data_IF_334264486301
#
_entry.id   IF_334264486301
#
_cell.length_a   1.000
_cell.length_b   1.000
_cell.length_c   1.000
_cell.angle_alpha   90.00
_cell.angle_beta   90.00
_cell.angle_gamma   90.00
#
_symmetry.space_group_name_H-M   'P 1'
#
loop_
_entity.id
_entity.type
_entity.pdbx_description
1 polymer ?
#
# COMPACT_ATOMS: atom_id res chain seq x y z
N UNK A 1 6.73 -9.55 1.31
CA UNK A 1 6.58 -8.53 0.67
C UNK A 1 5.01 -7.34 0.92
N UNK A 2 5.19 -6.63 1.59
CA UNK A 2 4.02 -6.20 2.15
C UNK A 2 3.83 -4.40 1.05
N UNK A 3 3.37 -4.06 0.73
CA UNK A 3 2.81 -3.02 -0.43
C UNK A 3 2.02 -1.97 0.96
N UNK A 4 2.75 -1.33 1.42
CA UNK A 4 1.50 -0.31 1.95
C UNK A 4 1.25 1.09 1.34
N UNK A 5 -0.14 1.27 1.05
CA UNK A 5 -0.48 2.45 0.40
C UNK A 5 -1.15 3.96 1.70
N UNK A 6 -0.23 4.53 1.28
CA UNK A 6 -0.54 5.67 2.89
C UNK A 6 -1.60 6.66 1.89
N UNK A 7 -2.65 6.70 1.64
CA UNK A 7 -3.86 7.74 0.84
C UNK A 7 -4.13 9.04 2.04
N UNK A 8 -3.75 10.43 1.62
CA UNK A 8 -4.14 11.70 2.43
C UNK A 8 -5.36 11.98 1.60
N UNK A 9 -6.29 12.80 2.49
CA UNK A 9 -8.04 13.11 1.89
C UNK A 9 -8.08 14.42 2.48
N UNK A 10 -8.17 15.82 2.28
CA UNK A 10 -8.03 17.31 2.88
C UNK A 10 -9.98 17.78 2.69
N UNK A 11 -10.39 18.09 3.94
CA UNK A 11 -11.57 19.15 4.00
C UNK A 11 -11.79 19.53 4.92
N UNK A 12 -12.27 21.29 5.15
CA UNK A 12 -11.86 22.76 5.85
C UNK A 12 -13.57 23.08 6.59
N UNK A 13 -12.97 23.04 7.83
CA UNK A 13 -14.04 23.81 9.01
C UNK A 13 -13.93 24.07 10.48
N UNK A 14 -14.40 24.81 10.49
CA UNK A 14 -13.65 25.75 11.66
C UNK A 14 -13.79 24.75 13.20
N UNK A 15 -12.57 25.09 14.16
CA UNK A 15 -13.02 24.72 15.63
C UNK A 15 -12.70 23.26 16.34
N UNK A 16 -11.35 22.97 16.46
CA UNK A 16 -10.88 21.65 17.21
C UNK A 16 -9.19 21.90 17.14
N UNK A 17 -8.51 21.58 18.14
CA UNK A 17 -7.32 21.67 18.26
C UNK A 17 -6.39 20.31 17.81
N UNK A 18 -5.44 20.82 17.65
CA UNK A 18 -4.98 20.00 15.93
C UNK A 18 -4.58 18.32 15.73
N UNK A 19 -5.00 17.50 15.35
CA UNK A 19 -5.60 16.35 15.33
C UNK A 19 -4.55 15.48 14.21
N UNK A 20 -2.50 16.02 14.72
CA UNK A 20 -2.19 15.45 14.29
C UNK A 20 -1.93 13.78 13.99
N UNK A 21 -1.65 12.80 13.29
CA UNK A 21 -1.67 11.48 13.48
C UNK A 21 -0.03 11.21 14.41
N UNK A 22 0.01 10.45 14.90
CA UNK A 22 0.76 9.79 15.05
C UNK A 22 1.88 8.86 14.60
N UNK A 23 3.22 8.79 14.49
CA UNK A 23 3.79 7.81 13.93
C UNK A 23 3.33 6.50 14.30
N UNK A 24 3.32 5.08 13.24
CA UNK A 24 3.05 4.22 14.02
C UNK A 24 4.52 3.84 14.80
N UNK A 25 4.80 2.88 15.62
CA UNK A 25 5.52 2.35 16.52
C UNK A 25 5.82 1.29 16.72
N UNK A 26 6.96 0.12 16.54
CA UNK A 26 6.49 -0.69 17.02
C UNK A 26 6.15 -1.66 16.67
N UNK A 27 5.87 -1.10 14.54
CA UNK A 27 5.58 -2.40 13.85
C UNK A 27 6.56 -3.67 13.59
N UNK A 28 6.31 -4.63 13.54
CA UNK A 28 7.07 -6.27 12.96
C UNK A 28 8.01 -5.48 12.22
N UNK A 29 7.95 -4.67 10.96
CA UNK A 29 8.43 -4.84 9.49
C UNK A 29 8.77 -3.17 9.96
N UNK A 30 10.31 -2.33 10.17
CA UNK A 30 10.36 -1.50 10.85
C UNK A 30 10.55 -0.41 9.68
N UNK A 31 10.33 -0.97 8.46
CA UNK A 31 10.26 -0.05 7.21
C UNK A 31 9.02 0.56 7.16
N UNK A 32 8.16 0.36 7.76
CA UNK A 32 6.78 0.79 8.14
C UNK A 32 7.05 2.48 8.60
N UNK A 33 7.23 1.65 10.10
CA UNK A 33 7.12 2.96 11.05
C UNK A 33 8.61 4.08 10.83
N UNK A 34 9.35 3.33 9.99
CA UNK A 34 9.95 4.60 9.32
C UNK A 34 9.11 4.91 8.71
N UNK A 35 8.68 4.67 7.73
CA UNK A 35 7.61 5.65 6.81
C UNK A 35 6.87 6.24 6.85
N UNK A 36 6.01 5.67 7.86
CA UNK A 36 4.90 6.79 8.72
C UNK A 36 5.36 7.80 9.77
N UNK A 37 6.26 7.50 9.97
CA UNK A 37 7.40 8.96 10.68
C UNK A 37 7.86 9.66 9.38
N UNK A 38 8.72 9.65 8.46
CA UNK A 38 8.82 10.74 7.37
C UNK A 38 7.69 10.97 7.13
N UNK A 39 6.25 9.94 6.91
CA UNK A 39 5.14 11.10 6.15
C UNK A 39 4.65 11.95 7.39
N UNK A 40 4.83 11.85 8.51
CA UNK A 40 4.30 12.77 9.58
C UNK A 40 5.28 14.46 9.68
N UNK A 41 6.51 13.72 9.26
CA UNK A 41 7.25 15.23 9.30
C UNK A 41 7.17 15.91 8.31
N UNK A 42 7.51 15.29 6.79
CA UNK A 42 7.21 16.06 5.40
C UNK A 42 5.89 16.39 5.70
N UNK A 43 4.65 15.72 5.73
CA UNK A 43 3.86 16.52 5.91
C UNK A 43 3.39 18.18 7.19
N UNK A 44 3.83 17.90 8.07
CA UNK A 44 4.23 18.75 8.87
C UNK A 44 4.77 20.33 8.24
N UNK A 45 6.07 19.79 7.75
CA UNK A 45 7.22 20.53 7.42
C UNK A 45 6.63 21.46 6.01
N UNK A 46 5.43 20.48 5.03
CA UNK A 46 5.16 21.44 4.34
C UNK A 46 3.80 22.17 4.33
N UNK A 47 3.09 22.08 5.44
CA UNK A 47 2.12 22.40 5.50
C UNK A 47 2.03 23.60 6.84
N UNK A 48 2.70 23.08 7.93
CA UNK A 48 1.87 23.80 9.38
C UNK A 48 2.48 25.25 8.91
N UNK A 49 3.15 26.07 8.71
CA UNK A 49 3.78 27.06 8.24
C UNK A 49 2.37 28.14 7.75
N UNK A 50 1.75 27.37 6.79
CA UNK A 50 0.80 27.85 5.52
C UNK A 50 -0.47 27.55 5.14
N UNK A 51 -0.46 26.69 6.25
CA UNK A 51 -2.12 26.22 6.17
C UNK A 51 -2.58 24.89 7.51
N UNK A 52 -3.83 24.92 7.84
CA UNK A 52 -4.02 23.75 8.89
C UNK A 52 -4.60 22.57 8.64
N UNK A 53 -4.38 22.08 9.36
CA UNK A 53 -4.63 20.38 9.68
C UNK A 53 -6.05 19.94 9.59
N UNK A 54 -6.99 19.88 8.95
CA UNK A 54 -8.27 19.42 8.98
C UNK A 54 -8.50 18.06 9.40
N UNK A 55 -7.78 17.03 8.54
CA UNK A 55 -8.18 15.72 8.83
C UNK A 55 -6.83 14.59 8.21
N UNK A 56 -5.96 13.85 8.91
CA UNK A 56 -4.72 13.18 9.09
C UNK A 56 -5.33 11.65 8.69
N UNK A 57 -5.10 11.04 8.10
CA UNK A 57 -5.50 9.55 8.31
C UNK A 57 -4.22 8.85 8.07
N UNK A 58 -3.53 7.59 8.42
CA UNK A 58 -2.81 6.67 7.87
C UNK A 58 -3.96 5.52 8.19
N UNK A 59 -3.61 5.07 6.81
CA UNK A 59 -3.67 3.29 6.75
C UNK A 59 -2.49 1.86 6.60
N UNK A 60 -2.82 1.33 7.10
CA UNK A 60 -1.90 0.19 6.77
C UNK A 60 -3.04 -0.72 6.18
N UNK A 61 -2.46 -1.11 5.30
CA UNK A 61 -3.51 -2.29 4.56
C UNK A 61 -2.92 -3.53 4.39
N UNK A 62 -3.08 -4.81 4.53
CA UNK A 62 -2.32 -6.24 4.29
C UNK A 62 -3.04 -6.41 3.09
N UNK A 63 -1.64 -6.30 2.29
CA UNK A 63 -2.43 -7.34 0.72
C UNK A 63 -2.46 -8.70 1.00
N UNK A 64 -3.53 -10.17 0.46
CA UNK A 64 -3.04 -10.81 0.69
C UNK A 64 -2.32 -11.55 -0.71
N UNK A 65 -1.42 -12.29 -0.66
CA UNK A 65 -0.50 -13.02 -1.76
C UNK A 65 -0.36 -14.22 -1.67
N UNK A 66 -1.16 -14.78 -2.75
CA UNK A 66 -1.30 -16.19 -2.62
C UNK A 66 -0.17 -16.80 -3.89
N UNK A 67 0.87 -17.78 -3.25
CA UNK A 67 1.57 -18.14 -4.65
C UNK A 67 0.80 -19.76 -5.12
N UNK A 68 0.54 -19.74 -6.43
CA UNK A 68 0.10 -20.88 -6.81
C UNK A 68 1.41 -21.80 -7.60
N UNK A 69 1.65 -23.32 -7.13
CA UNK A 69 2.27 -23.84 -7.92
C UNK A 69 1.88 -24.84 -8.96
N UNK A 70 2.41 -25.23 -9.76
CA UNK A 70 1.27 -25.79 -10.77
C UNK A 70 2.36 -26.43 -11.82
N UNK A 71 2.24 -27.67 -12.23
CA UNK A 71 2.93 -28.67 -13.10
C UNK A 71 2.24 -28.10 -14.68
N UNK A 72 2.89 -27.80 -16.29
CA UNK A 72 2.28 -27.99 -17.30
C UNK A 72 3.23 -28.50 -17.87
N UNK A 73 2.76 -29.77 -18.80
CA UNK A 73 3.68 -30.49 -19.90
C UNK A 73 4.80 -30.92 -18.88
N UNK A 74 5.46 -31.59 -18.28
CA UNK A 74 6.64 -31.53 -17.28
C UNK A 74 7.18 -30.74 -17.12
N UNK A 75 6.54 -29.40 -17.02
CA UNK A 75 7.52 -28.35 -16.27
C UNK A 75 6.77 -27.56 -15.25
N UNK A 76 7.21 -26.90 -14.01
CA UNK A 76 6.81 -26.22 -13.31
C UNK A 76 6.93 -24.91 -13.25
N UNK A 77 6.06 -24.47 -13.32
CA UNK A 77 5.02 -23.11 -12.89
C UNK A 77 5.06 -22.78 -11.94
N UNK A 78 4.57 -20.95 -11.41
CA UNK A 78 3.76 -20.38 -10.56
C UNK A 78 3.32 -19.06 -11.07
N UNK A 79 2.40 -18.40 -10.59
CA UNK A 79 1.59 -17.18 -10.56
C UNK A 79 1.15 -17.01 -8.83
N UNK A 80 1.27 -15.13 -9.11
CA UNK A 80 0.77 -14.86 -7.75
C UNK A 80 -0.93 -14.45 -8.12
N UNK A 81 -1.83 -14.48 -6.94
CA UNK A 81 -2.71 -13.87 -6.86
C UNK A 81 -2.43 -12.75 -5.77
N UNK A 82 -3.08 -11.68 -5.99
CA UNK A 82 -3.18 -10.43 -4.52
C UNK A 82 -3.96 -9.64 -4.85
N UNK A 83 -4.65 -9.33 -3.51
CA UNK A 83 -5.65 -8.09 -3.03
C UNK A 83 -7.01 -9.10 -3.14
N UNK A 84 -7.47 -8.62 -2.95
CA UNK A 84 -9.06 -8.40 -2.61
C UNK A 84 -9.90 -8.91 -4.24
N UNK A 85 -9.13 -8.15 -5.29
CA UNK A 85 -10.19 -8.19 -6.44
C UNK A 85 -9.77 -9.69 -7.51
N UNK A 86 -8.28 -10.30 -6.48
CA UNK A 86 -7.81 -11.71 -7.36
C UNK A 86 -6.95 -11.25 -8.06
N UNK A 87 -6.29 -10.48 -8.64
CA UNK A 87 -4.93 -9.67 -9.45
C UNK A 87 -4.52 -11.18 -9.17
N UNK A 88 -4.45 -11.37 -11.01
CA UNK A 88 -3.09 -12.29 -11.26
C UNK A 88 -1.80 -12.03 -12.04
N UNK A 89 -0.94 -11.72 -11.00
CA UNK A 89 0.51 -11.92 -11.67
C UNK A 89 1.64 -13.10 -12.52
N UNK A 90 1.94 -12.99 -13.36
CA UNK A 90 2.57 -14.58 -13.77
C UNK A 90 3.54 -13.93 -14.81
N UNK A 91 4.83 -14.26 -14.76
CA UNK A 91 6.10 -13.86 -15.70
C UNK A 91 6.43 -14.71 -16.62
N UNK A 92 6.16 -16.33 -16.39
CA UNK A 92 6.54 -16.86 -17.47
C UNK A 92 4.78 -18.16 -17.46
N UNK A 93 4.10 -17.53 -18.28
CA UNK A 93 2.89 -17.80 -18.68
C UNK A 93 3.12 -19.11 -19.57
N UNK A 94 2.81 -19.95 -19.36
CA UNK A 94 3.07 -21.19 -20.20
C UNK A 94 2.79 -21.39 -21.98
N UNK A 95 1.61 -20.61 -22.09
CA UNK A 95 1.02 -20.12 -23.40
C UNK A 95 0.50 -19.40 -23.62
N UNK A 96 1.83 -18.26 -23.85
CA UNK A 96 1.67 -16.76 -24.50
C UNK A 96 1.04 -16.88 -26.40
N UNK A 97 -0.61 -16.94 -26.02
CA UNK A 97 -1.03 -17.17 -27.24
C UNK A 97 -1.57 -15.56 -27.75
N UNK A 98 -0.93 -15.12 -29.27
CA UNK A 98 -0.99 -14.17 -29.45
C UNK A 98 -2.54 -13.01 -29.33
N UNK A 99 -3.26 -13.50 -28.55
CA UNK A 99 -4.35 -12.93 -28.34
C UNK A 99 -4.41 -12.57 -27.13
N UNK A 100 -3.87 -11.07 -27.23
CA UNK A 100 -4.06 -10.80 -25.50
C UNK A 100 -5.55 -10.54 -24.90
N UNK A 101 -5.94 -10.83 -24.18
CA UNK A 101 -7.40 -11.51 -23.50
C UNK A 101 -7.23 -9.96 -22.53
N UNK A 102 -7.58 -8.59 -22.82
CA UNK A 102 -7.55 -7.80 -21.88
C UNK A 102 -8.77 -8.29 -20.50
#
# INVERSE_FOLDING_TARGET
>A
MEVIVISFLFVGLKYFPFLQVYPVVNFPEPSISQASQNAVVQHHTQFASVSRLLRQRQTIELIPLTKVEYEWQGKLYSYYVYGDENRVYTENYPKKCCCSIM
#
